data_IF_491102113380
#
_entry.id   IF_491102113380
#
_cell.length_a   1.000
_cell.length_b   1.000
_cell.length_c   1.000
_cell.angle_alpha   90.00
_cell.angle_beta   90.00
_cell.angle_gamma   90.00
#
_symmetry.space_group_name_H-M   'P 1'
#
loop_
_entity.id
_entity.type
_entity.pdbx_description
1 polymer ?
#
# COMPACT_ATOMS: atom_id res chain seq x y z
N UNK A 1 -10.48 -9.23 19.19
CA UNK A 1 -9.62 -10.22 19.07
C UNK A 1 -8.59 -10.72 20.04
N UNK A 2 -9.15 -12.17 20.55
CA UNK A 2 -8.50 -13.05 21.45
C UNK A 2 -6.40 -12.74 20.73
N UNK A 3 -5.82 -13.12 22.12
CA UNK A 3 -4.56 -13.08 22.25
C UNK A 3 -3.43 -13.94 21.08
N UNK A 4 -2.40 -13.25 20.72
CA UNK A 4 -1.05 -14.03 20.16
C UNK A 4 -1.08 -14.99 20.38
N UNK A 5 -1.36 -16.11 21.47
CA UNK A 5 -1.35 -17.49 22.49
C UNK A 5 -1.42 -17.97 21.15
N UNK A 6 -3.03 -17.99 20.28
CA UNK A 6 -3.50 -18.74 19.64
C UNK A 6 -2.35 -18.87 18.41
N UNK A 7 -1.69 -18.14 17.91
CA UNK A 7 -0.86 -18.35 17.06
C UNK A 7 0.55 -19.17 17.54
N UNK A 8 1.06 -19.01 18.72
CA UNK A 8 1.59 -19.74 19.40
C UNK A 8 1.29 -21.41 19.28
N UNK A 9 0.11 -21.55 20.42
CA UNK A 9 -0.72 -22.72 19.92
C UNK A 9 -0.60 -23.50 18.89
N UNK A 10 -0.97 -22.63 17.91
CA UNK A 10 -1.10 -23.46 16.23
C UNK A 10 0.07 -23.53 15.99
N UNK A 11 1.32 -22.72 16.42
CA UNK A 11 2.65 -23.13 15.68
C UNK A 11 3.66 -24.19 16.65
N UNK A 12 2.74 -24.55 17.63
CA UNK A 12 3.56 -25.57 18.60
C UNK A 12 2.66 -27.02 18.42
N UNK A 13 0.94 -27.13 18.10
CA UNK A 13 0.47 -28.18 17.61
C UNK A 13 0.97 -29.26 17.15
N UNK A 14 0.87 -30.55 17.57
CA UNK A 14 1.70 -31.64 17.33
C UNK A 14 0.35 -32.75 16.71
N UNK A 15 -0.85 -32.06 17.17
CA UNK A 15 -2.24 -32.95 16.73
C UNK A 15 -2.66 -32.63 15.50
N UNK A 16 -2.96 -32.96 14.38
CA UNK A 16 -3.20 -31.89 12.91
C UNK A 16 -4.55 -31.81 13.35
N UNK A 17 -5.60 -32.37 13.88
CA UNK A 17 -7.22 -31.96 14.01
C UNK A 17 -7.37 -31.01 14.67
N UNK A 18 -6.32 -30.48 15.91
CA UNK A 18 -6.32 -29.32 16.88
C UNK A 18 -5.85 -28.69 15.89
N UNK A 19 -4.52 -28.66 15.46
CA UNK A 19 -3.95 -27.35 14.21
C UNK A 19 -4.68 -27.17 13.23
N UNK A 20 -5.95 -27.67 12.49
CA UNK A 20 -6.83 -27.47 11.43
C UNK A 20 -8.10 -26.46 12.25
N UNK A 21 -8.25 -27.12 13.77
CA UNK A 21 -9.29 -26.33 14.00
C UNK A 21 -8.91 -25.02 14.75
N UNK A 22 -7.70 -24.51 14.91
CA UNK A 22 -7.15 -23.38 15.74
C UNK A 22 -6.47 -22.77 14.40
N UNK A 23 -6.31 -22.98 13.24
CA UNK A 23 -6.19 -22.43 12.32
C UNK A 23 -7.54 -21.49 11.19
N UNK A 24 -8.64 -22.54 11.49
CA UNK A 24 -10.16 -22.28 11.20
C UNK A 24 -9.97 -20.63 11.73
N UNK A 25 -10.05 -20.58 12.91
CA UNK A 25 -10.30 -19.38 14.08
C UNK A 25 -9.43 -18.69 13.67
N UNK A 26 -8.20 -19.34 13.08
CA UNK A 26 -7.35 -17.77 12.96
C UNK A 26 -7.83 -16.83 11.89
N UNK A 27 -8.35 -18.09 10.73
CA UNK A 27 -8.77 -17.41 9.59
C UNK A 27 -9.88 -16.41 9.63
N UNK A 28 -11.04 -17.15 10.27
CA UNK A 28 -12.29 -15.88 10.84
C UNK A 28 -12.08 -14.75 11.39
N UNK A 29 -11.05 -14.70 12.49
CA UNK A 29 -10.34 -13.72 12.88
C UNK A 29 -9.62 -12.84 11.72
N UNK A 30 -8.98 -13.06 10.99
CA UNK A 30 -8.02 -12.61 10.08
C UNK A 30 -9.26 -12.22 8.61
N UNK A 31 -10.37 -12.53 8.72
CA UNK A 31 -11.48 -12.10 7.88
C UNK A 31 -12.36 -10.95 8.41
N UNK A 32 -12.70 -10.96 9.62
CA UNK A 32 -13.06 -10.24 10.69
C UNK A 32 -12.19 -8.88 10.69
N UNK A 33 -11.00 -9.24 10.88
CA UNK A 33 -9.91 -8.33 11.20
C UNK A 33 -10.09 -7.53 9.13
N UNK A 34 -9.83 -8.53 8.27
CA UNK A 34 -9.45 -7.40 7.04
C UNK A 34 -10.99 -6.13 7.31
N UNK A 35 -11.92 -6.77 7.32
CA UNK A 35 -13.62 -6.05 6.62
C UNK A 35 -13.39 -4.90 7.87
N UNK A 36 -13.10 -4.97 9.18
CA UNK A 36 -12.92 -3.66 10.14
C UNK A 36 -11.36 -2.95 9.37
N UNK A 37 -10.67 -3.77 8.88
CA UNK A 37 -9.75 -2.58 8.24
C UNK A 37 -10.05 -1.59 6.97
N UNK A 38 -10.85 -2.18 6.50
CA UNK A 38 -11.82 -1.46 5.00
C UNK A 38 -12.83 -0.76 5.18
N UNK A 39 -13.75 -1.26 6.64
CA UNK A 39 -14.32 -0.26 7.46
C UNK A 39 -13.71 0.90 7.96
N UNK A 40 -13.06 0.82 8.17
CA UNK A 40 -12.00 2.06 9.45
C UNK A 40 -11.71 2.69 8.34
N UNK A 41 -10.74 2.47 7.18
CA UNK A 41 -10.26 3.24 6.21
C UNK A 41 -10.91 4.03 5.56
N UNK A 42 -12.41 3.52 5.17
CA UNK A 42 -13.26 4.29 4.10
C UNK A 42 -13.58 5.38 5.23
N UNK A 43 -14.01 5.21 6.42
CA UNK A 43 -14.37 6.44 7.81
C UNK A 43 -13.53 7.17 7.64
N UNK A 44 -11.86 6.55 7.74
CA UNK A 44 -10.93 7.76 7.97
C UNK A 44 -10.80 8.60 6.78
N UNK A 45 -10.94 8.14 5.75
CA UNK A 45 -11.27 9.06 4.38
C UNK A 45 -11.97 10.57 4.41
N UNK A 46 -13.59 8.87 4.90
CA UNK A 46 -14.65 10.06 4.43
C UNK A 46 -14.31 11.26 5.66
N UNK A 47 -13.62 10.96 6.88
CA UNK A 47 -13.29 11.89 7.76
C UNK A 47 -12.58 13.11 6.81
N UNK A 48 -11.16 12.68 6.53
CA UNK A 48 -10.38 13.52 5.84
C UNK A 48 -11.25 14.77 4.68
N UNK A 49 -12.02 14.31 4.21
CA UNK A 49 -13.33 14.79 3.18
C UNK A 49 -13.78 15.73 3.92
N UNK A 50 -14.55 15.38 4.58
CA UNK A 50 -15.43 16.07 5.57
C UNK A 50 -15.29 17.45 6.37
N UNK A 51 -13.30 17.15 7.02
CA UNK A 51 -12.37 18.04 7.91
C UNK A 51 -11.93 19.17 6.32
N UNK A 52 -12.01 18.84 5.34
CA UNK A 52 -11.38 19.89 3.82
C UNK A 52 -9.45 19.30 4.74
N UNK A 53 -9.46 18.53 4.99
CA UNK A 53 -7.74 18.07 5.44
C UNK A 53 -7.05 17.64 3.93
N UNK A 54 -7.79 17.34 2.70
CA UNK A 54 -6.92 16.71 1.77
C UNK A 54 -5.85 17.40 1.17
N UNK A 55 -5.27 18.64 1.57
CA UNK A 55 -4.22 19.71 1.48
C UNK A 55 -3.40 19.66 2.52
N UNK A 56 -3.59 19.10 3.54
CA UNK A 56 -2.65 19.10 4.94
C UNK A 56 -1.52 18.21 4.32
N UNK A 57 -0.53 18.94 5.24
CA UNK A 57 1.05 17.90 5.01
C UNK A 57 0.97 16.42 5.98
N UNK A 58 -0.13 16.38 6.63
CA UNK A 58 -0.38 15.45 7.38
C UNK A 58 -1.31 15.10 7.26
N UNK A 59 -1.69 13.74 7.73
CA UNK A 59 -3.03 12.83 8.10
C UNK A 59 -3.33 12.85 9.25
N UNK A 60 -4.45 13.37 10.14
CA UNK A 60 -4.59 12.99 11.90
C UNK A 60 -6.00 12.71 12.16
N UNK A 61 -5.98 11.56 12.24
CA UNK A 61 -7.55 11.02 12.39
C UNK A 61 -7.91 10.35 13.47
N UNK A 62 -9.21 10.31 13.71
CA UNK A 62 -9.95 9.47 15.21
C UNK A 62 -11.15 9.33 14.99
N UNK A 63 -11.68 8.25 15.79
CA UNK A 63 -12.67 7.84 16.25
C UNK A 63 -12.65 6.97 17.26
N UNK A 64 -13.36 6.64 18.31
CA UNK A 64 -14.01 6.63 19.73
C UNK A 64 -13.48 4.58 19.40
N UNK A 65 -14.20 4.38 18.17
CA UNK A 65 -14.80 3.18 17.74
C UNK A 65 -14.01 1.77 17.27
N UNK A 66 -12.58 2.49 16.51
CA UNK A 66 -12.00 2.24 15.66
C UNK A 66 -11.32 0.96 16.51
N UNK A 67 -11.14 -0.14 16.39
CA UNK A 67 -10.21 -1.09 16.61
C UNK A 67 -8.48 -0.90 17.08
N UNK A 68 -7.96 -0.85 18.62
CA UNK A 68 -6.74 -0.47 18.13
C UNK A 68 -5.95 -1.64 17.73
N UNK A 69 -5.95 -3.11 17.35
CA UNK A 69 -5.10 -3.79 16.47
C UNK A 69 -5.46 -3.31 14.97
N UNK A 70 -6.18 -2.42 14.79
CA UNK A 70 -6.39 -2.35 12.99
C UNK A 70 -5.94 -1.15 12.68
N UNK A 71 -5.62 0.20 13.48
CA UNK A 71 -5.31 1.58 12.94
C UNK A 71 -3.86 1.65 12.55
N UNK A 72 -3.36 0.14 12.51
CA UNK A 72 -2.18 0.36 12.06
C UNK A 72 -2.09 0.01 10.53
N UNK A 73 -2.89 -0.54 10.28
CA UNK A 73 -2.85 -1.40 8.79
C UNK A 73 -3.80 -0.40 8.16
N UNK A 74 -4.82 0.73 8.81
CA UNK A 74 -5.22 1.97 8.04
C UNK A 74 -4.58 2.68 8.13
N UNK A 75 -3.31 3.59 8.89
CA UNK A 75 -2.34 4.28 8.64
C UNK A 75 -1.98 4.14 7.01
N UNK A 76 -1.07 2.77 7.05
CA UNK A 76 -0.42 2.46 5.51
C UNK A 76 -1.59 2.56 4.56
N UNK A 77 -2.61 2.53 4.78
CA UNK A 77 -3.82 2.76 3.51
C UNK A 77 -4.56 4.01 3.11
N UNK A 78 -3.79 4.84 4.31
CA UNK A 78 -4.08 6.19 4.49
C UNK A 78 -2.90 6.78 3.21
N UNK A 79 -1.71 6.29 3.72
CA UNK A 79 -0.24 6.72 3.15
C UNK A 79 -0.17 6.42 1.62
N UNK A 80 -1.01 5.00 1.12
CA UNK A 80 -1.51 4.88 -0.36
C UNK A 80 -1.90 5.78 -0.69
N UNK A 81 -3.09 6.10 -0.10
CA UNK A 81 -3.53 7.27 -0.37
C UNK A 81 -3.22 8.83 -0.96
N UNK A 82 -2.66 9.08 0.60
CA UNK A 82 -2.53 10.60 0.66
C UNK A 82 -0.64 10.54 0.53
N UNK A 83 -0.30 9.95 0.13
CA UNK A 83 1.33 10.02 0.79
C UNK A 83 1.77 10.83 1.13
N UNK A 84 1.76 11.14 2.69
CA UNK A 84 1.85 11.56 3.94
C UNK A 84 2.03 11.27 5.40
N UNK A 85 2.65 11.95 6.02
CA UNK A 85 2.96 11.08 7.38
C UNK A 85 1.54 11.42 7.90
N UNK A 86 1.21 9.68 8.38
CA UNK A 86 -0.16 9.87 8.99
C UNK A 86 0.05 8.62 10.25
N UNK A 87 -1.08 9.62 11.30
CA UNK A 87 -1.34 9.50 12.76
C UNK A 87 -2.94 8.64 12.81
N UNK A 88 -3.14 7.48 13.65
CA UNK A 88 -4.51 7.13 13.38
C UNK A 88 -4.86 7.01 14.73
N UNK A 89 -6.07 7.48 15.17
CA UNK A 89 -5.92 7.23 16.91
C UNK A 89 -7.46 6.46 16.96
N UNK A 90 -7.59 5.75 18.43
CA UNK A 90 -9.01 5.41 18.75
C UNK A 90 -9.12 5.60 20.34
N UNK A 91 -9.94 5.23 21.21
CA UNK A 91 -9.94 5.33 22.66
C UNK A 91 -9.16 4.45 22.95
N UNK A 92 -8.72 4.64 24.17
CA UNK A 92 -8.59 3.72 24.97
C UNK A 92 -7.97 3.41 26.60
N UNK A 93 -8.93 3.43 27.02
CA UNK A 93 -9.60 3.86 28.82
C UNK A 93 -9.29 5.20 28.94
N UNK A 94 -8.86 5.86 28.85
CA UNK A 94 -8.72 7.69 29.61
C UNK A 94 -7.59 7.94 28.53
N UNK A 95 -7.51 7.58 27.38
CA UNK A 95 -6.44 7.95 26.27
C UNK A 95 -6.92 7.84 25.12
N UNK A 96 -6.77 8.64 24.16
CA UNK A 96 -6.70 8.42 22.76
C UNK A 96 -5.04 7.56 22.31
N UNK A 97 -5.61 6.32 21.96
CA UNK A 97 -3.75 5.68 21.62
C UNK A 97 -3.70 6.06 20.02
N UNK A 98 -2.90 5.79 19.87
CA UNK A 98 -2.48 6.04 18.06
C UNK A 98 -1.28 4.94 17.27
N UNK A 99 -1.44 4.68 16.49
CA UNK A 99 -0.54 4.35 15.19
C UNK A 99 -0.05 5.41 14.30
N UNK A 100 1.08 5.49 14.12
CA UNK A 100 1.95 6.37 13.83
C UNK A 100 2.54 5.34 12.28
N UNK A 101 2.58 6.04 10.89
CA UNK A 101 3.09 5.70 9.82
C UNK A 101 3.98 6.78 9.20
N UNK A 102 5.03 6.67 8.27
CA UNK A 102 5.57 7.56 7.73
C UNK A 102 5.94 7.52 6.44
N UNK A 103 5.90 8.40 5.29
CA UNK A 103 6.89 7.89 3.89
C UNK A 103 8.25 7.77 4.21
N UNK A 104 8.69 7.59 2.75
CA UNK A 104 10.05 7.27 2.77
C UNK A 104 11.17 8.62 2.93
N UNK A 105 12.21 8.59 3.79
CA UNK A 105 12.96 9.46 3.64
C UNK A 105 12.30 10.27 5.07
N UNK A 106 11.34 10.78 5.35
CA UNK A 106 10.91 11.66 6.67
C UNK A 106 11.13 10.53 7.96
N UNK A 107 11.08 11.26 8.71
CA UNK A 107 11.36 10.88 10.41
C UNK A 107 10.08 11.15 11.29
N UNK A 108 9.50 10.32 11.59
CA UNK A 108 8.40 10.20 12.50
C UNK A 108 8.56 10.50 13.95
N UNK A 109 9.78 10.10 14.09
CA UNK A 109 9.82 10.07 14.96
C UNK A 109 10.43 11.53 15.94
N UNK A 110 11.09 11.95 15.26
CA UNK A 110 11.22 13.34 15.38
C UNK A 110 10.37 14.58 15.52
N UNK A 111 9.47 13.99 14.57
CA UNK A 111 8.46 14.72 14.40
C UNK A 111 7.54 15.13 15.46
N UNK A 112 7.21 13.92 16.18
CA UNK A 112 6.50 13.36 17.49
C UNK A 112 7.01 13.95 18.72
N UNK A 113 8.62 14.25 18.64
CA UNK A 113 9.76 14.58 19.70
C UNK A 113 9.04 16.05 19.95
N UNK A 114 8.93 16.64 19.06
CA UNK A 114 8.66 18.07 18.73
C UNK A 114 7.51 18.25 18.92
N UNK A 115 6.39 17.24 19.30
CA UNK A 115 5.07 17.71 19.75
C UNK A 115 4.89 17.02 21.00
N UNK A 116 5.70 16.64 21.67
CA UNK A 116 6.20 16.07 23.08
C UNK A 116 5.06 17.14 24.39
N UNK A 117 4.82 18.07 24.00
CA UNK A 117 4.04 18.52 25.02
C UNK A 117 2.90 17.96 24.99
N UNK A 118 1.99 17.52 23.77
CA UNK A 118 0.74 17.18 24.08
C UNK A 118 1.00 15.66 24.13
N UNK A 119 2.11 14.80 24.51
CA UNK A 119 2.24 13.35 24.66
C UNK A 119 2.11 12.87 25.58
N UNK A 120 1.37 12.08 26.33
CA UNK A 120 1.50 11.63 27.66
C UNK A 120 2.65 10.53 27.53
N UNK A 121 2.67 9.55 26.43
CA UNK A 121 3.81 8.65 25.56
C UNK A 121 4.04 8.16 24.42
N UNK A 122 5.03 8.04 23.89
CA UNK A 122 5.18 7.52 22.69
C UNK A 122 6.36 7.00 22.04
N UNK A 123 6.95 6.11 21.16
CA UNK A 123 7.78 5.05 21.27
C UNK A 123 7.58 4.57 19.71
N UNK A 124 8.68 4.34 19.23
CA UNK A 124 8.70 3.58 17.48
C UNK A 124 10.40 4.05 17.60
N UNK A 125 10.24 4.24 16.09
CA UNK A 125 11.59 4.38 15.11
C UNK A 125 11.04 5.62 13.51
N UNK A 126 11.61 5.64 13.08
CA UNK A 126 12.36 6.59 11.61
C UNK A 126 10.66 6.56 10.68
N UNK A 127 10.27 5.79 10.35
CA UNK A 127 8.95 4.69 9.85
C UNK A 127 7.69 4.30 10.52
N UNK A 128 7.99 4.06 11.72
CA UNK A 128 6.46 3.61 12.72
C UNK A 128 6.79 4.24 13.96
N UNK A 129 5.73 4.33 14.73
CA UNK A 129 5.62 4.01 16.07
C UNK A 129 4.08 4.31 16.33
N UNK A 130 4.13 4.48 17.92
CA UNK A 130 2.64 4.73 18.61
C UNK A 130 2.86 5.58 19.50
N UNK A 131 1.59 5.96 19.84
CA UNK A 131 1.68 7.22 20.63
C UNK A 131 0.41 7.08 21.54
N UNK A 132 0.28 7.84 22.63
CA UNK A 132 -1.07 8.01 23.20
C UNK A 132 -0.79 9.61 24.43
N UNK A 133 -2.19 10.22 24.08
CA UNK A 133 -2.38 11.24 24.46
C UNK A 133 -3.88 11.59 25.42
N UNK A 134 -3.72 12.87 26.03
CA UNK A 134 -5.16 12.93 26.62
C UNK A 134 -6.31 13.95 25.15
N UNK A 135 -7.62 12.71 25.45
CA UNK A 135 -8.35 13.55 24.94
C UNK A 135 -8.59 15.20 24.69
N UNK A 136 -8.31 15.52 25.57
CA UNK A 136 -8.66 17.16 25.86
C UNK A 136 -7.58 17.66 24.71
N UNK A 137 -5.83 16.79 24.71
CA UNK A 137 -5.17 17.40 23.92
C UNK A 137 -4.88 16.65 22.26
N UNK A 138 -6.20 16.33 21.71
CA UNK A 138 -6.39 15.96 20.39
C UNK A 138 -6.05 17.13 19.61
N UNK A 139 -7.16 18.35 19.43
CA UNK A 139 -6.81 19.05 17.94
C UNK A 139 -5.39 19.88 18.57
N UNK A 140 -5.23 19.93 19.67
CA UNK A 140 -3.50 20.60 19.84
C UNK A 140 -2.74 19.87 19.09
N UNK A 141 -2.59 18.44 19.74
CA UNK A 141 -1.40 17.29 19.20
C UNK A 141 -1.69 17.21 17.22
N UNK A 142 -3.03 17.79 16.76
CA UNK A 142 -3.14 17.35 15.32
C UNK A 142 -2.20 18.82 14.51
N UNK A 143 -2.95 19.54 15.27
CA UNK A 143 -2.39 21.52 14.68
C UNK A 143 -0.64 21.23 15.02
N UNK A 144 -0.25 20.71 15.66
CA UNK A 144 1.36 20.72 16.48
C UNK A 144 1.78 20.11 15.24
N UNK A 145 1.35 18.41 15.03
CA UNK A 145 1.99 17.45 14.26
C UNK A 145 1.84 17.91 12.82
N UNK A 146 0.62 19.04 12.37
CA UNK A 146 0.80 19.02 10.80
C UNK A 146 1.51 20.08 10.53
N UNK A 147 2.04 20.88 11.89
CA UNK A 147 2.66 21.98 11.40
C UNK A 147 4.38 21.79 11.48
N UNK A 148 4.85 20.61 12.09
CA UNK A 148 5.52 20.13 12.19
C UNK A 148 6.33 19.20 11.20
N UNK A 149 5.14 18.62 10.43
CA UNK A 149 5.27 18.04 9.23
C UNK A 149 5.72 18.95 7.77
N UNK A 150 5.08 20.01 8.32
CA UNK A 150 5.03 21.37 6.99
C UNK A 150 6.12 21.77 7.04
N UNK A 151 6.83 22.05 8.29
CA UNK A 151 7.84 22.61 7.69
C UNK A 151 9.28 21.56 7.86
N UNK A 152 9.03 20.45 7.66
CA UNK A 152 10.03 19.37 7.33
C UNK A 152 10.23 18.64 6.52
N UNK A 153 9.13 18.32 5.87
CA UNK A 153 9.00 17.73 4.88
C UNK A 153 9.32 18.58 3.42
N UNK A 154 9.88 17.86 2.75
CA UNK A 154 10.71 17.83 1.36
C UNK A 154 9.66 17.68 -0.15
N UNK A 155 9.67 18.57 -0.83
CA UNK A 155 8.85 18.36 -2.02
C UNK A 155 9.15 16.71 -2.46
N UNK A 156 10.03 16.40 -2.37
CA UNK A 156 10.66 15.00 -3.25
C UNK A 156 9.78 13.77 -2.30
N UNK A 157 9.43 14.16 -1.03
CA UNK A 157 8.95 13.21 -0.01
C UNK A 157 7.25 13.33 -0.15
N UNK A 158 6.71 14.26 -0.71
CA UNK A 158 5.37 14.44 -0.65
C UNK A 158 4.79 13.57 -1.87
N UNK A 159 5.78 12.71 -3.01
CA UNK A 159 5.91 11.95 -3.95
C UNK A 159 6.33 10.63 -3.98
N UNK A 160 5.51 9.88 -4.38
CA UNK A 160 5.92 8.26 -4.04
C UNK A 160 7.10 7.67 -5.25
N UNK A 161 8.56 7.88 -4.49
CA UNK A 161 9.64 7.35 -5.78
C UNK A 161 9.39 5.63 -5.71
N UNK A 162 9.42 5.47 -7.22
CA UNK A 162 9.39 4.11 -7.58
C UNK A 162 11.17 4.47 -8.20
N UNK A 163 11.78 2.97 -6.90
CA UNK A 163 13.58 2.89 -7.69
C UNK A 163 13.16 1.96 -9.07
N UNK A 164 13.36 2.17 -10.60
CA UNK A 164 13.37 1.53 -11.33
C UNK A 164 14.69 0.84 -11.88
N UNK A 165 14.81 -0.46 -11.99
CA UNK A 165 16.29 -1.19 -11.77
C UNK A 165 16.84 -0.94 -13.30
N UNK A 166 15.74 -1.36 -14.30
CA UNK A 166 16.40 -1.24 -15.32
C UNK A 166 14.96 -0.83 -16.61
N UNK A 167 15.32 -0.34 -17.88
CA UNK A 167 14.29 -0.16 -18.99
C UNK A 167 14.54 -1.40 -19.74
N UNK A 168 13.54 -2.01 -19.55
CA UNK A 168 13.48 -3.25 -21.18
C UNK A 168 12.14 -2.94 -22.18
N UNK A 169 12.80 -3.88 -23.69
CA UNK A 169 12.05 -3.69 -24.44
C UNK A 169 11.68 -4.94 -24.10
N UNK A 170 10.04 -5.20 -24.64
CA UNK A 170 9.08 -6.94 -24.39
C UNK A 170 9.58 -7.99 -25.00
N UNK A 171 10.63 -7.97 -26.17
CA UNK A 171 11.06 -8.99 -26.70
C UNK A 171 12.29 -9.79 -25.79
N UNK A 172 13.05 -8.77 -24.65
CA UNK A 172 13.82 -9.68 -23.66
C UNK A 172 13.12 -9.78 -22.96
N UNK A 173 11.86 -9.96 -22.79
CA UNK A 173 10.80 -10.61 -21.76
C UNK A 173 10.23 -11.92 -22.14
N UNK A 174 11.70 -12.99 -22.65
CA UNK A 174 11.03 -14.24 -22.82
C UNK A 174 11.31 -15.36 -21.20
N UNK A 175 10.78 -16.34 -21.63
CA UNK A 175 10.94 -17.72 -20.36
C UNK A 175 12.44 -17.64 -20.03
N UNK A 176 13.86 -17.46 -21.14
CA UNK A 176 14.35 -17.68 -20.49
C UNK A 176 14.74 -16.50 -19.18
N UNK A 177 14.54 -15.27 -19.80
CA UNK A 177 15.03 -14.21 -18.58
C UNK A 177 14.26 -14.23 -17.83
N UNK A 178 12.89 -14.75 -17.81
CA UNK A 178 11.87 -14.48 -16.55
C UNK A 178 12.79 -15.81 -15.85
N UNK A 179 13.37 -17.08 -16.45
CA UNK A 179 14.13 -18.17 -15.22
C UNK A 179 15.26 -17.58 -14.61
N UNK A 180 15.74 -16.76 -14.96
CA UNK A 180 16.85 -16.07 -14.98
C UNK A 180 16.55 -15.11 -13.64
N UNK A 181 15.69 -14.24 -13.68
CA UNK A 181 14.86 -13.55 -12.73
C UNK A 181 14.62 -14.35 -11.44
N UNK A 182 14.19 -15.38 -11.41
CA UNK A 182 13.46 -16.39 -10.36
C UNK A 182 14.34 -16.94 -9.68
N UNK A 183 15.95 -16.86 -10.25
CA UNK A 183 17.25 -17.28 -9.22
C UNK A 183 17.66 -15.85 -8.15
N UNK A 184 17.15 -15.03 -8.62
CA UNK A 184 17.11 -13.92 -7.65
C UNK A 184 16.32 -13.90 -6.63
N UNK A 185 15.49 -14.98 -6.07
CA UNK A 185 14.54 -15.53 -4.82
C UNK A 185 15.40 -15.98 -4.13
N UNK A 186 14.77 -15.72 -2.24
CA UNK A 186 13.71 -14.92 -2.15
C UNK A 186 12.83 -13.27 -2.15
N UNK A 187 12.32 -12.86 -2.77
CA UNK A 187 12.17 -11.53 -2.69
C UNK A 187 11.48 -11.38 -1.43
N UNK A 188 11.61 -9.51 -1.08
CA UNK A 188 10.90 -9.61 0.23
C UNK A 188 11.81 -7.91 0.48
N UNK A 189 11.12 -7.30 2.20
CA UNK A 189 12.94 -6.46 2.47
C UNK A 189 14.07 -6.65 1.96
N UNK A 190 14.94 -5.64 1.82
CA UNK A 190 15.94 -6.34 0.97
C UNK A 190 16.46 -6.38 0.05
N UNK A 191 15.88 -7.03 -0.89
CA UNK A 191 16.05 -7.94 -2.17
C UNK A 191 14.62 -7.98 -2.49
N UNK A 192 13.81 -6.40 -2.90
CA UNK A 192 12.50 -6.33 -3.74
C UNK A 192 13.16 -7.11 -4.66
N UNK A 193 11.71 -7.67 -5.54
CA UNK A 193 10.81 -7.95 -7.07
C UNK A 193 11.66 -7.01 -8.07
N UNK A 194 12.21 -6.82 -8.85
CA UNK A 194 13.02 -6.14 -9.96
C UNK A 194 11.75 -5.41 -10.70
N UNK A 195 11.86 -4.08 -10.62
CA UNK A 195 11.00 -3.20 -11.53
C UNK A 195 11.43 -3.03 -12.47
N UNK A 196 10.74 -2.56 -13.78
CA UNK A 196 10.99 -2.43 -15.15
C UNK A 196 10.64 -1.56 -15.45
N UNK A 197 11.15 -0.74 -16.54
CA UNK A 197 10.31 0.25 -17.47
C UNK A 197 10.14 -0.10 -18.63
N UNK A 198 9.19 0.51 -19.51
CA UNK A 198 9.03 0.09 -20.94
C UNK A 198 7.88 1.90 -21.24
N UNK A 199 8.69 2.07 -21.84
CA UNK A 199 8.40 3.80 -22.58
C UNK A 199 7.75 3.84 -23.93
N UNK A 200 6.85 4.60 -23.86
CA UNK A 200 6.11 4.66 -25.27
C UNK A 200 5.19 3.43 -25.54
N UNK A 201 4.78 2.73 -24.52
CA UNK A 201 3.86 1.44 -25.09
C UNK A 201 2.59 1.76 -25.51
N UNK A 202 1.63 1.16 -26.01
CA UNK A 202 0.52 1.37 -27.45
C UNK A 202 -0.47 -0.07 -26.44
N UNK A 203 -1.93 0.56 -26.33
CA UNK A 203 -2.70 -0.23 -26.06
C UNK A 203 -3.16 -0.82 -27.98
N UNK A 204 -3.57 -2.36 -27.74
CA UNK A 204 -3.26 -3.04 -28.88
C UNK A 204 -4.76 -2.66 -29.66
N UNK A 205 -5.76 -2.39 -28.43
CA UNK A 205 -7.59 -3.08 -28.78
C UNK A 205 -8.22 -3.28 -27.67
N UNK A 206 -7.60 -4.15 -26.96
CA UNK A 206 -7.98 -4.91 -25.91
C UNK A 206 -8.08 -4.87 -24.53
N UNK A 207 -7.39 -3.53 -24.01
CA UNK A 207 -7.35 -2.96 -22.72
C UNK A 207 -8.35 -2.95 -22.11
N UNK A 208 -9.08 -2.80 -20.87
CA UNK A 208 -9.98 -2.98 -20.24
C UNK A 208 -10.51 -2.81 -19.12
N UNK A 209 -11.17 -1.70 -18.33
CA UNK A 209 -10.89 -1.85 -17.02
C UNK A 209 -11.60 -3.15 -16.23
N UNK A 210 -11.13 -3.66 -15.19
CA UNK A 210 -11.89 -4.98 -14.58
C UNK A 210 -11.75 -4.58 -13.42
N UNK A 211 -12.29 -5.88 -12.26
CA UNK A 211 -12.63 -6.34 -11.06
C UNK A 211 -13.90 -5.58 -10.58
N UNK A 212 -14.13 -5.26 -9.14
CA UNK A 212 -15.01 -4.89 -8.60
C UNK A 212 -15.33 -3.55 -9.12
N UNK A 213 -15.92 -2.85 -9.94
CA UNK A 213 -16.20 -1.23 -9.82
C UNK A 213 -15.43 -0.63 -10.83
N UNK A 214 -14.50 -1.91 -11.70
CA UNK A 214 -13.94 -1.31 -12.61
C UNK A 214 -12.52 -0.72 -12.25
N UNK A 215 -12.23 -1.12 -10.93
CA UNK A 215 -11.20 -0.63 -9.73
C UNK A 215 -9.31 -1.12 -10.61
N UNK A 216 -9.45 -1.92 -11.53
CA UNK A 216 -7.89 -2.25 -11.62
C UNK A 216 -7.89 -2.25 -13.66
N UNK A 217 -6.97 -2.65 -14.39
CA UNK A 217 -6.58 -2.32 -15.41
C UNK A 217 -6.33 -3.66 -16.24
N UNK A 218 -6.72 -4.66 -16.99
CA UNK A 218 -6.22 -5.36 -17.96
C UNK A 218 -5.46 -5.01 -18.95
N UNK A 219 -4.03 -4.86 -19.50
CA UNK A 219 -3.57 -4.33 -20.20
C UNK A 219 -3.48 -5.43 -21.60
N UNK A 220 -3.25 -4.96 -22.97
CA UNK A 220 -2.98 -5.85 -23.93
C UNK A 220 -2.24 -4.72 -24.69
N UNK A 221 -0.47 -4.50 -24.61
CA UNK A 221 0.27 -3.71 -24.96
C UNK A 221 1.21 -3.98 -26.57
N UNK A 222 1.51 -3.14 -27.11
CA UNK A 222 2.68 -3.36 -28.00
C UNK A 222 3.67 -2.06 -27.82
N UNK A 223 4.76 -2.15 -28.32
CA UNK A 223 5.47 -0.88 -28.73
C UNK A 223 5.55 -0.54 -30.36
N UNK A 224 6.30 0.86 -30.75
CA UNK A 224 6.60 1.09 -31.86
C UNK A 224 7.13 0.04 -32.61
N UNK A 225 8.15 -0.33 -31.82
CA UNK A 225 9.15 -1.50 -32.55
C UNK A 225 9.09 -2.66 -32.46
N UNK A 226 7.69 -3.39 -32.11
CA UNK A 226 7.11 -4.68 -31.45
C UNK A 226 5.50 -4.92 -31.60
N UNK A 227 5.30 -3.89 -32.92
CA UNK A 227 3.86 -3.92 -33.25
C UNK A 227 3.27 -5.13 -33.28
N UNK A 228 4.25 -6.79 -33.65
CA UNK A 228 3.37 -7.85 -33.83
C UNK A 228 3.43 -9.09 -32.37
N UNK A 229 4.06 -8.15 -31.61
CA UNK A 229 4.27 -8.55 -30.07
C UNK A 229 3.31 -8.70 -29.56
N UNK A 230 2.44 -9.05 -28.65
CA UNK A 230 1.76 -8.48 -27.81
C UNK A 230 2.31 -9.00 -26.32
N UNK A 231 1.92 -8.03 -25.58
CA UNK A 231 2.70 -8.16 -23.74
C UNK A 231 1.29 -8.16 -23.22
N UNK A 232 1.11 -8.59 -22.27
CA UNK A 232 -0.27 -9.03 -21.47
C UNK A 232 0.39 -8.38 -19.74
N UNK A 233 -0.72 -7.30 -19.32
CA UNK A 233 -0.44 -6.75 -18.42
C UNK A 233 -1.82 -6.32 -16.93
N UNK A 234 -1.47 -6.64 -16.10
CA UNK A 234 -2.66 -6.41 -15.36
C UNK A 234 -1.70 -4.68 -14.39
N UNK A 235 -2.60 -3.72 -13.57
CA UNK A 235 -2.24 -2.72 -13.24
C UNK A 235 -3.51 -2.33 -11.91
N UNK A 236 -3.14 -3.09 -10.95
CA UNK A 236 -4.04 -3.08 -9.50
C UNK A 236 -4.25 -1.60 -9.05
N UNK A 237 -5.82 -1.52 -8.93
CA UNK A 237 -6.39 0.55 -8.39
C UNK A 237 -6.17 1.22 -9.58
N UNK A 238 -5.64 1.15 -10.77
CA UNK A 238 -5.30 1.92 -11.91
C UNK A 238 -6.15 1.96 -12.83
N UNK A 239 -7.86 1.23 -12.79
CA UNK A 239 -8.43 1.49 -13.58
C UNK A 239 -9.22 2.81 -14.38
N UNK A 240 -8.96 3.63 -13.34
CA UNK A 240 -8.99 5.34 -13.86
C UNK A 240 -7.93 5.63 -15.45
N UNK A 241 -7.23 4.99 -15.72
CA UNK A 241 -6.11 5.04 -16.38
C UNK A 241 -7.14 4.73 -17.84
N UNK A 242 -8.13 3.51 -18.32
CA UNK A 242 -8.68 2.80 -19.00
C UNK A 242 -9.14 4.01 -20.30
N UNK A 243 -9.70 4.81 -19.97
CA UNK A 243 -10.52 5.58 -20.65
C UNK A 243 -9.13 6.42 -21.60
N UNK A 244 -8.18 6.87 -21.13
CA UNK A 244 -6.34 7.26 -21.98
C UNK A 244 -6.13 6.23 -22.60
N UNK A 245 -5.41 4.67 -22.19
CA UNK A 245 -5.56 4.02 -22.43
C UNK A 245 -6.12 3.20 -24.12
N UNK A 246 -7.51 3.43 -23.96
CA UNK A 246 -8.49 3.10 -25.16
C UNK A 246 -8.48 4.14 -26.11
N UNK A 247 -8.04 5.18 -26.16
CA UNK A 247 -7.60 6.39 -26.91
C UNK A 247 -6.71 5.92 -27.57
N UNK A 248 -6.00 5.36 -27.91
CA UNK A 248 -4.88 4.30 -28.36
C UNK A 248 -3.34 5.26 -28.39
N UNK A 249 -3.17 6.26 -27.18
CA UNK A 249 -2.22 7.40 -27.07
C UNK A 249 -1.18 6.36 -26.51
N UNK A 250 -0.13 6.85 -26.53
CA UNK A 250 1.62 6.57 -25.65
C UNK A 250 1.62 6.47 -24.72
N UNK A 251 2.23 5.73 -23.67
CA UNK A 251 2.37 5.89 -22.11
C UNK A 251 3.23 5.15 -21.72
N UNK A 252 3.87 5.24 -20.90
CA UNK A 252 4.55 4.39 -20.12
C UNK A 252 4.12 3.81 -18.94
N UNK A 253 5.15 2.71 -18.68
CA UNK A 253 4.44 1.29 -17.98
C UNK A 253 6.05 1.09 -16.70
N UNK A 254 5.88 1.12 -15.31
CA UNK A 254 6.41 0.28 -14.52
C UNK A 254 5.87 -1.13 -13.82
N UNK A 255 6.74 -2.08 -14.03
CA UNK A 255 5.94 -3.52 -13.82
C UNK A 255 7.24 -4.10 -13.13
N UNK A 256 6.75 -5.01 -12.58
CA UNK A 256 7.26 -6.23 -12.34
C UNK A 256 6.65 -7.00 -13.11
N UNK A 257 7.95 -8.56 -13.45
CA UNK A 257 7.31 -9.34 -14.40
C UNK A 257 6.90 -10.92 -13.42
N UNK A 258 5.95 -11.52 -14.25
CA UNK A 258 5.22 -12.51 -13.40
C UNK A 258 4.58 -13.29 -13.97
N UNK A 259 4.70 -15.00 -13.84
CA UNK A 259 4.52 -15.95 -14.23
C UNK A 259 3.22 -16.26 -14.06
N UNK A 260 1.87 -16.31 -14.47
CA UNK A 260 0.67 -16.54 -14.23
C UNK A 260 0.44 -17.81 -14.85
N UNK A 261 -0.03 -19.29 -14.07
CA UNK A 261 -0.58 -20.09 -14.26
C UNK A 261 -2.01 -20.43 -14.26
N UNK A 262 -2.43 -20.75 -15.30
CA UNK A 262 -4.04 -20.53 -15.27
C UNK A 262 -4.10 -22.23 -15.96
N UNK A 263 -5.45 -22.84 -15.57
CA UNK A 263 -5.53 -24.31 -15.80
C UNK A 263 -4.36 -25.36 -16.44
N UNK A 264 -3.13 -25.05 -16.18
CA UNK A 264 -1.93 -25.75 -16.53
C UNK A 264 -1.09 -24.90 -17.62
N UNK A 265 -2.10 -23.74 -17.86
CA UNK A 265 -0.74 -23.12 -18.49
C UNK A 265 -0.11 -21.97 -18.11
N UNK A 266 1.11 -21.85 -18.58
CA UNK A 266 2.04 -20.50 -17.94
C UNK A 266 2.26 -19.87 -18.99
N UNK A 267 2.14 -18.50 -18.58
CA UNK A 267 2.49 -17.28 -19.72
C UNK A 267 2.80 -16.40 -18.59
N UNK A 268 3.73 -15.86 -19.43
CA UNK A 268 4.22 -14.34 -19.09
C UNK A 268 3.27 -13.16 -18.61
N UNK A 269 3.27 -12.45 -17.36
CA UNK A 269 2.17 -11.21 -17.51
C UNK A 269 2.87 -9.78 -16.44
N UNK A 270 3.25 -8.80 -17.15
CA UNK A 270 3.26 -7.90 -16.54
C UNK A 270 3.04 -7.10 -15.36
N UNK A 271 3.33 -7.16 -13.97
CA UNK A 271 2.17 -6.90 -12.73
C UNK A 271 2.54 -4.98 -12.79
N UNK A 272 1.90 -4.13 -13.14
CA UNK A 272 1.97 -2.76 -13.47
C UNK A 272 2.07 -2.24 -12.45
N UNK A 273 3.03 -1.88 -12.04
CA UNK A 273 2.83 -0.31 -10.25
C UNK A 273 2.43 0.95 -10.77
N UNK A 274 2.52 0.88 -12.13
CA UNK A 274 2.34 2.57 -12.66
C UNK A 274 2.36 2.72 -14.11
N UNK A 275 1.26 3.54 -14.15
CA UNK A 275 0.93 3.69 -15.64
C UNK A 275 1.39 5.98 -15.67
N UNK A 276 2.13 6.18 -16.51
CA UNK A 276 2.68 7.83 -16.79
C UNK A 276 1.97 7.67 -18.66
N UNK A 277 0.65 8.78 -18.68
CA UNK A 277 0.26 9.26 -19.22
C UNK A 277 1.11 10.43 -20.26
N UNK A 278 1.36 10.56 -21.25
CA UNK A 278 2.25 11.61 -22.05
C UNK A 278 1.14 13.04 -22.40
#
# INVERSE_FOLDING_TARGET
MKHAHNAVSLLIEQNEEQAVKTANEIEEYNTERRSEDQRIAKEALAQIKKQKEEQNASTVVYHPEWHKGVIGIVASRLIETYYRPTVVFTKSKKYLVASVRSVKGFDVFEALEACSAYIEQFGGHKYAAGLSIREENYEFFKAAFDKVVSERITEAQKTEVIEIDAELDFSDITTGFNNILKQFEPFGPENMSPLFVTKNVMDRGYSKAVGLDNEHLKLHMCTEKEKLSEMNGIAFKLGFHSEYVSKGLAFDICYSIQENEWKGNRSIQLVVKDIKTL
#
